data_IF_154511441702
#
_entry.id   IF_154511441702
#
_cell.length_a   1.000
_cell.length_b   1.000
_cell.length_c   1.000
_cell.angle_alpha   90.00
_cell.angle_beta   90.00
_cell.angle_gamma   90.00
#
_symmetry.space_group_name_H-M   'P 1'
#
loop_
_entity.id
_entity.type
_entity.pdbx_description
1 polymer ?
#
# COMPACT_ATOMS: atom_id res chain seq x y z
N UNK A 1 7.67 7.30 35.48
CA UNK A 1 7.46 7.92 34.71
C UNK A 1 6.47 7.17 33.51
N UNK A 2 5.54 7.66 33.12
CA UNK A 2 4.65 6.56 32.07
C UNK A 2 4.90 7.18 30.77
N UNK A 3 4.82 6.51 30.12
CA UNK A 3 5.32 6.23 28.20
C UNK A 3 3.45 5.92 27.40
N UNK A 4 2.59 6.85 27.51
CA UNK A 4 1.18 7.05 27.26
C UNK A 4 1.57 6.44 25.69
N UNK A 5 0.32 5.84 24.86
CA UNK A 5 0.77 5.19 23.85
C UNK A 5 -0.80 5.10 23.11
N UNK A 6 -1.27 5.76 21.97
CA UNK A 6 -2.95 5.60 21.31
C UNK A 6 -2.50 5.77 20.03
N UNK A 7 -3.34 5.16 18.89
CA UNK A 7 -3.58 4.59 17.40
C UNK A 7 -4.32 5.75 16.84
N UNK A 8 -4.06 5.73 15.76
CA UNK A 8 -4.84 6.58 14.47
C UNK A 8 -4.57 6.14 13.40
N UNK A 9 -6.40 5.82 12.77
CA UNK A 9 -6.33 5.43 11.20
C UNK A 9 -6.04 3.90 11.35
N UNK A 10 -7.59 3.76 11.98
CA UNK A 10 -7.58 2.03 12.45
C UNK A 10 -8.87 1.87 10.75
N UNK A 11 -9.69 2.36 11.04
CA UNK A 11 -10.85 2.29 10.15
C UNK A 11 -10.64 2.78 8.66
N UNK A 12 -9.87 4.10 8.22
CA UNK A 12 -9.97 4.79 6.69
C UNK A 12 -9.65 3.70 5.73
N UNK A 13 -10.43 3.58 4.68
CA UNK A 13 -9.97 3.40 3.55
C UNK A 13 -8.52 3.53 2.83
N UNK A 14 -8.13 4.85 2.76
CA UNK A 14 -7.18 4.96 2.60
C UNK A 14 -5.97 5.35 3.16
N UNK A 15 -4.67 5.69 3.28
CA UNK A 15 -3.60 6.10 4.17
C UNK A 15 -2.92 5.37 5.39
N UNK A 16 -2.18 5.62 5.96
CA UNK A 16 -1.49 5.29 6.73
C UNK A 16 -2.27 4.69 8.30
N UNK A 17 -1.47 3.71 9.48
CA UNK A 17 -1.99 4.13 10.35
C UNK A 17 -0.96 4.13 11.01
N UNK A 18 -1.02 5.35 12.79
CA UNK A 18 -0.30 6.08 12.82
C UNK A 18 -0.14 5.44 14.43
N UNK A 19 0.97 5.03 15.39
CA UNK A 19 0.80 5.11 16.52
C UNK A 19 1.66 5.91 17.13
N UNK A 20 1.04 6.81 18.45
CA UNK A 20 1.51 8.52 18.77
C UNK A 20 1.92 7.41 19.71
N UNK A 21 3.48 8.26 20.58
CA UNK A 21 3.76 7.70 21.88
C UNK A 21 4.80 9.07 22.37
N UNK A 22 4.44 9.16 24.07
CA UNK A 22 4.79 10.73 24.65
C UNK A 22 4.75 10.10 25.74
N UNK A 23 6.02 10.87 26.43
CA UNK A 23 6.64 11.14 27.65
C UNK A 23 6.34 12.65 28.03
N UNK A 24 5.40 13.06 29.41
CA UNK A 24 5.44 13.85 29.85
C UNK A 24 6.05 14.44 30.68
N UNK A 25 6.46 15.76 31.04
CA UNK A 25 7.12 16.24 32.96
C UNK A 25 6.57 15.56 33.51
N UNK A 26 7.12 14.84 34.84
CA UNK A 26 6.59 14.58 36.26
C UNK A 26 5.89 16.21 36.82
N UNK A 27 5.28 15.75 38.03
CA UNK A 27 4.54 16.89 38.37
C UNK A 27 5.29 17.76 39.30
N UNK A 28 6.45 17.43 40.15
CA UNK A 28 7.30 18.26 40.44
C UNK A 28 7.65 19.50 39.58
N UNK A 29 8.24 18.83 38.78
CA UNK A 29 8.86 19.68 37.39
C UNK A 29 7.88 20.45 36.92
N UNK A 30 6.64 19.78 36.15
CA UNK A 30 5.11 20.71 36.06
C UNK A 30 5.34 22.13 37.46
N UNK A 31 4.48 21.98 38.32
CA UNK A 31 4.56 22.99 39.62
C UNK A 31 5.84 24.15 39.60
N UNK A 32 7.22 23.53 39.37
CA UNK A 32 8.47 24.39 39.42
C UNK A 32 8.16 25.40 38.14
N UNK A 33 7.97 25.34 36.75
CA UNK A 33 7.33 25.87 35.56
C UNK A 33 6.29 25.65 35.19
N UNK A 34 5.48 26.32 36.26
CA UNK A 34 3.94 26.28 35.54
C UNK A 34 3.40 26.87 34.49
N UNK A 35 4.06 28.33 34.17
CA UNK A 35 3.53 29.01 32.72
C UNK A 35 4.20 28.05 31.29
N UNK A 36 5.40 27.49 31.71
CA UNK A 36 5.64 26.74 30.60
C UNK A 36 5.02 25.12 30.16
N UNK A 37 3.84 24.61 31.19
CA UNK A 37 3.26 23.18 31.26
C UNK A 37 1.76 23.39 31.45
N UNK A 38 1.75 24.61 31.62
CA UNK A 38 0.16 24.79 31.86
C UNK A 38 -0.81 23.92 30.78
N UNK A 39 -0.42 24.18 29.65
CA UNK A 39 -0.96 23.07 28.70
C UNK A 39 -1.85 21.54 28.74
N UNK A 40 -0.94 21.04 29.79
CA UNK A 40 -0.74 19.97 29.78
C UNK A 40 -2.22 19.75 30.66
N UNK A 41 -2.87 20.65 31.26
CA UNK A 41 -3.90 20.79 31.81
C UNK A 41 -5.02 20.25 30.79
N UNK A 42 -4.72 20.91 29.72
CA UNK A 42 -5.92 20.86 28.44
C UNK A 42 -6.23 20.25 27.68
N UNK A 43 -5.07 19.23 27.85
CA UNK A 43 -4.92 17.67 27.35
C UNK A 43 -6.18 16.67 27.91
N UNK A 44 -6.95 16.40 26.71
CA UNK A 44 -8.38 15.59 26.89
C UNK A 44 -8.38 14.73 25.53
N UNK A 45 -9.56 14.17 25.24
CA UNK A 45 -10.03 13.11 24.23
C UNK A 45 -10.01 14.26 22.73
N UNK A 46 -8.66 13.55 22.17
CA UNK A 46 -8.17 14.67 20.65
C UNK A 46 -9.77 14.95 19.90
N UNK A 47 -10.57 14.08 19.91
CA UNK A 47 -12.47 14.38 19.19
C UNK A 47 -12.46 15.54 19.61
N UNK A 48 -12.67 15.44 20.84
CA UNK A 48 -13.67 16.72 21.91
C UNK A 48 -12.86 17.95 21.22
N UNK A 49 -11.45 18.07 21.22
CA UNK A 49 -10.85 19.68 20.18
C UNK A 49 -10.65 19.34 19.10
N UNK A 50 -11.06 21.09 18.32
CA UNK A 50 -10.72 21.67 17.26
C UNK A 50 -9.31 21.34 16.75
N UNK A 51 -10.09 21.18 15.59
CA UNK A 51 -8.43 21.14 14.80
C UNK A 51 -7.42 21.94 15.05
N UNK A 52 -7.51 23.55 14.94
CA UNK A 52 -7.23 24.74 15.42
C UNK A 52 -6.28 24.37 16.76
N UNK A 53 -7.20 23.85 17.53
CA UNK A 53 -6.71 23.35 18.95
C UNK A 53 -5.97 22.45 19.38
N UNK A 54 -5.89 21.37 18.56
CA UNK A 54 -4.96 19.96 18.19
C UNK A 54 -4.08 20.53 18.10
N UNK A 55 -3.84 21.57 16.60
CA UNK A 55 -2.84 22.12 15.99
C UNK A 55 -1.81 22.65 17.13
N UNK A 56 -2.12 23.71 18.08
CA UNK A 56 -1.91 24.38 18.88
C UNK A 56 -1.36 23.84 20.01
N UNK A 57 -1.60 22.36 20.84
CA UNK A 57 -1.01 21.77 21.37
C UNK A 57 -0.02 20.58 21.10
N UNK A 58 -0.25 20.64 19.65
CA UNK A 58 0.65 19.41 19.19
C UNK A 58 2.26 20.35 19.00
N UNK A 59 2.40 21.66 19.14
CA UNK A 59 3.39 22.25 18.90
C UNK A 59 3.93 22.20 20.51
N UNK A 60 3.00 22.38 21.23
CA UNK A 60 3.14 22.26 22.68
C UNK A 60 4.00 20.75 23.40
N UNK A 61 3.15 20.09 22.64
CA UNK A 61 3.76 18.87 22.94
C UNK A 61 5.30 18.40 22.38
N UNK A 62 5.42 18.76 21.33
CA UNK A 62 6.54 18.52 20.31
C UNK A 62 7.78 19.53 21.51
N UNK A 63 7.16 20.48 21.90
CA UNK A 63 8.27 21.47 22.55
C UNK A 63 8.46 21.17 24.16
N UNK A 64 7.73 20.97 24.64
CA UNK A 64 7.25 20.49 26.31
C UNK A 64 7.36 19.01 26.77
N UNK A 65 7.09 18.18 26.11
CA UNK A 65 7.70 16.62 26.41
C UNK A 65 8.50 16.17 26.67
N UNK A 66 8.55 15.71 27.59
CA UNK A 66 9.94 14.74 27.37
C UNK A 66 10.70 13.93 26.58
N UNK A 67 10.03 13.27 25.88
CA UNK A 67 10.03 12.38 24.75
C UNK A 67 8.75 12.59 24.13
N UNK A 68 9.15 12.02 22.57
CA UNK A 68 7.46 12.06 21.67
C UNK A 68 7.83 11.00 20.42
N UNK A 69 7.22 10.25 19.90
CA UNK A 69 7.02 9.61 18.51
C UNK A 69 6.55 9.18 17.68
N UNK A 70 6.52 8.87 16.84
CA UNK A 70 5.06 8.42 16.01
C UNK A 70 5.92 7.33 15.24
N UNK A 71 5.02 6.10 15.12
CA UNK A 71 5.11 4.94 14.27
C UNK A 71 4.49 4.47 13.35
N UNK A 72 4.54 4.20 12.16
CA UNK A 72 3.77 4.70 10.73
C UNK A 72 3.76 3.74 10.09
N UNK A 73 2.56 2.85 9.73
CA UNK A 73 2.82 1.51 8.99
C UNK A 73 1.48 2.11 7.36
N UNK A 74 2.15 1.87 6.46
CA UNK A 74 1.65 1.89 5.04
C UNK A 74 0.40 1.39 4.52
N UNK A 75 -0.30 1.74 3.99
CA UNK A 75 -1.38 1.08 3.06
C UNK A 75 -0.99 -0.12 2.88
N UNK A 76 0.15 -0.24 1.75
CA UNK A 76 0.27 -1.21 1.22
C UNK A 76 1.38 -2.22 2.63
N UNK A 77 1.61 -1.88 3.40
CA UNK A 77 1.95 -2.92 4.78
C UNK A 77 1.01 -3.23 5.29
N UNK A 78 0.23 -2.54 5.66
CA UNK A 78 -1.34 -3.16 5.69
C UNK A 78 -1.86 -3.85 5.18
N UNK A 79 -2.29 -4.35 4.26
CA UNK A 79 -2.54 -5.06 3.27
C UNK A 79 -1.76 -6.35 3.30
N UNK A 80 -0.09 -6.11 3.02
CA UNK A 80 0.79 -7.99 3.10
C UNK A 80 -0.01 -8.43 5.14
N UNK A 81 0.53 -7.35 5.94
CA UNK A 81 0.90 -7.74 7.17
C UNK A 81 -0.38 -8.43 8.23
N UNK A 82 -1.72 -7.58 7.58
CA UNK A 82 -2.77 -7.26 8.25
C UNK A 82 -3.30 -6.34 9.44
N UNK A 83 -4.34 -5.87 9.81
CA UNK A 83 -5.00 -4.72 10.79
C UNK A 83 -3.82 -4.81 12.21
N UNK A 84 -3.94 -5.83 12.61
CA UNK A 84 -3.70 -6.61 14.08
C UNK A 84 -1.95 -6.38 13.99
N UNK A 85 -1.43 -7.35 13.01
CA UNK A 85 0.14 -6.70 13.38
C UNK A 85 0.98 -5.69 12.78
N UNK A 86 -0.13 -5.05 11.83
CA UNK A 86 0.46 -3.34 11.67
C UNK A 86 0.36 -2.23 13.16
N UNK A 87 -0.78 -2.75 13.71
CA UNK A 87 -0.95 -1.94 15.44
C UNK A 87 0.09 -2.50 16.02
N UNK A 88 1.07 -3.52 16.20
CA UNK A 88 1.81 -4.26 16.53
C UNK A 88 3.11 -3.46 16.02
N UNK A 89 3.30 -3.50 14.96
CA UNK A 89 4.80 -2.78 14.12
C UNK A 89 4.45 -0.91 14.33
N UNK A 90 3.34 -0.66 14.17
CA UNK A 90 3.60 0.92 14.57
C UNK A 90 3.79 1.17 16.25
N UNK A 91 3.46 0.48 16.88
CA UNK A 91 3.97 0.42 18.52
C UNK A 91 4.97 0.06 18.63
N UNK A 92 5.80 -0.69 18.24
CA UNK A 92 6.87 -0.58 17.65
C UNK A 92 8.14 0.06 17.32
N UNK A 93 7.92 0.17 15.84
CA UNK A 93 8.50 1.58 15.56
C UNK A 93 8.37 2.83 16.39
N UNK A 94 7.28 2.91 17.12
CA UNK A 94 7.06 4.30 17.85
C UNK A 94 7.91 3.93 19.61
N UNK A 95 7.88 2.84 20.19
CA UNK A 95 8.35 2.72 21.34
C UNK A 95 10.16 3.01 20.96
N UNK A 96 10.40 2.20 20.10
CA UNK A 96 11.94 2.23 19.43
C UNK A 96 12.39 3.68 19.29
N UNK A 97 12.00 4.46 18.91
CA UNK A 97 12.34 5.80 18.71
C UNK A 97 12.35 6.71 19.55
N UNK A 98 11.13 6.33 21.06
CA UNK A 98 11.54 6.78 22.73
C UNK A 98 12.41 6.05 23.35
N UNK A 99 12.84 4.95 23.04
CA UNK A 99 14.30 4.24 24.09
C UNK A 99 15.14 4.90 23.04
N UNK A 100 15.35 5.61 22.20
CA UNK A 100 16.40 6.08 21.20
C UNK A 100 17.06 7.47 21.75
N UNK A 101 15.96 7.90 22.68
CA UNK A 101 16.03 9.22 22.98
C UNK A 101 16.51 9.57 24.78
N UNK A 102 16.43 7.86 25.36
CA UNK A 102 17.44 7.51 26.63
C UNK A 102 16.70 7.85 27.74
N UNK A 103 15.09 8.93 27.36
CA UNK A 103 14.19 9.15 28.47
C UNK A 103 13.60 8.22 29.11
N UNK A 104 13.88 8.51 30.63
CA UNK A 104 13.40 6.50 31.36
C UNK A 104 12.47 6.83 31.35
N UNK A 105 11.26 5.60 31.32
CA UNK A 105 10.22 4.87 31.42
C UNK A 105 10.10 3.93 32.71
N UNK A 106 9.01 3.82 33.55
CA UNK A 106 8.71 2.71 34.09
C UNK A 106 7.72 1.63 33.93
N UNK A 107 6.67 2.46 33.34
CA UNK A 107 5.41 1.80 33.23
C UNK A 107 4.56 2.37 31.94
N UNK A 108 4.05 1.68 30.80
CA UNK A 108 3.37 1.82 29.36
C UNK A 108 1.91 1.60 29.81
N UNK A 109 1.33 2.54 29.17
CA UNK A 109 -0.14 2.48 29.52
C UNK A 109 -0.45 2.95 27.85
N UNK A 110 -1.19 1.49 27.25
CA UNK A 110 -1.75 1.80 25.80
C UNK A 110 -3.38 2.05 25.95
N UNK A 111 -3.87 2.83 25.15
CA UNK A 111 -4.96 3.40 25.07
C UNK A 111 -5.92 1.87 24.36
N UNK A 112 -7.14 1.52 24.67
CA UNK A 112 -7.61 0.58 24.35
C UNK A 112 -7.57 -0.81 25.40
N UNK A 113 -8.07 -1.80 24.78
CA UNK A 113 -8.04 -3.43 25.43
C UNK A 113 -7.00 -4.12 24.66
N UNK A 114 -6.10 -4.00 24.08
CA UNK A 114 -4.71 -4.96 23.37
C UNK A 114 -3.72 -4.84 23.33
N UNK A 115 -2.84 -5.58 24.43
CA UNK A 115 -1.37 -5.48 24.27
C UNK A 115 -0.61 -5.19 23.28
N UNK A 116 -0.24 -4.34 22.40
CA UNK A 116 0.62 -4.12 21.41
C UNK A 116 2.23 -4.54 21.53
N UNK A 117 2.25 -4.96 22.75
CA UNK A 117 3.68 -4.88 22.86
C UNK A 117 3.72 -6.46 23.63
N UNK A 118 3.11 -7.24 23.39
CA UNK A 118 2.90 -8.56 23.81
C UNK A 118 4.42 -9.50 22.90
N UNK A 119 4.67 -10.63 23.71
CA UNK A 119 6.24 -11.28 23.00
C UNK A 119 6.58 -10.43 23.44
N UNK A 120 7.21 -9.18 23.50
CA UNK A 120 8.10 -8.44 23.81
C UNK A 120 8.67 -8.26 25.02
N UNK A 121 10.46 -8.15 25.46
CA UNK A 121 11.20 -7.27 26.61
C UNK A 121 10.26 -6.57 27.39
N UNK A 122 9.22 -5.75 26.58
CA UNK A 122 8.84 -4.93 27.46
C UNK A 122 6.87 -5.46 27.78
N UNK A 123 6.59 -6.03 27.43
CA UNK A 123 4.99 -6.54 27.69
C UNK A 123 4.70 -6.34 28.85
N UNK A 124 5.65 -7.05 30.17
CA UNK A 124 5.56 -7.20 31.83
C UNK A 124 5.38 -5.09 32.29
N UNK A 125 5.95 -4.29 31.52
CA UNK A 125 5.37 -3.24 31.96
C UNK A 125 4.40 -2.51 31.46
N UNK A 126 3.44 -3.02 30.84
CA UNK A 126 2.29 -2.48 29.98
C UNK A 126 1.10 -2.79 30.54
N UNK A 127 0.15 -1.41 30.80
CA UNK A 127 -0.99 -1.69 31.34
C UNK A 127 -1.61 -1.67 29.89
N UNK A 128 -2.90 -1.78 29.53
CA UNK A 128 -4.08 -1.40 28.88
C UNK A 128 -5.45 -0.47 29.35
N UNK A 129 -6.02 0.78 29.04
CA UNK A 129 -6.65 1.14 29.71
C UNK A 129 -8.06 1.88 28.33
N UNK A 130 -9.14 1.55 28.36
CA UNK A 130 -9.82 1.80 27.67
C UNK A 130 -10.38 3.06 27.94
N UNK A 131 -10.14 3.95 26.81
CA UNK A 131 -10.52 5.63 26.95
C UNK A 131 -9.61 6.15 28.21
N UNK A 132 -8.90 5.76 28.19
CA UNK A 132 -7.31 6.19 28.95
C UNK A 132 -6.89 7.82 28.51
N UNK A 133 -7.11 8.40 26.55
CA UNK A 133 -7.58 9.22 26.83
C UNK A 133 -7.93 10.59 27.40
N UNK A 134 -8.78 10.15 27.71
CA UNK A 134 -9.42 11.15 29.20
C UNK A 134 -8.92 11.45 30.44
N UNK A 135 -8.05 10.14 31.02
CA UNK A 135 -7.53 9.63 32.15
C UNK A 135 -6.46 10.15 32.31
N UNK A 136 -5.37 9.94 31.40
CA UNK A 136 -3.98 10.10 31.49
C UNK A 136 -3.32 11.10 30.40
N UNK A 137 -2.75 11.77 30.65
CA UNK A 137 -2.00 12.97 29.81
C UNK A 137 -1.33 12.63 28.71
N UNK A 138 -0.58 11.63 29.02
CA UNK A 138 0.70 10.59 28.27
C UNK A 138 -0.51 10.87 26.57
N UNK A 139 -1.39 9.44 27.14
CA UNK A 139 -2.04 9.06 26.28
C UNK A 139 -3.01 10.66 25.09
N UNK A 140 -3.85 11.18 25.87
CA UNK A 140 -3.82 12.48 25.25
C UNK A 140 -2.87 12.91 24.34
N UNK A 141 -1.70 13.33 24.84
CA UNK A 141 -0.91 14.16 24.01
C UNK A 141 -0.03 12.97 23.13
N UNK A 142 0.01 11.50 22.93
CA UNK A 142 0.18 10.69 21.94
C UNK A 142 -0.94 10.73 20.87
N UNK A 143 -2.33 10.72 21.21
CA UNK A 143 -3.38 10.74 20.19
C UNK A 143 -3.13 11.82 19.85
N UNK A 144 -3.04 13.22 19.93
CA UNK A 144 -2.82 14.19 19.34
C UNK A 144 -1.93 14.44 18.57
N UNK A 145 -0.52 13.88 18.74
CA UNK A 145 0.64 13.16 17.90
C UNK A 145 0.23 12.88 16.80
N UNK A 146 0.03 11.51 16.99
CA UNK A 146 -0.79 10.69 15.98
C UNK A 146 -1.86 11.69 15.39
N UNK A 147 -2.52 11.95 15.70
CA UNK A 147 -3.93 12.92 14.75
C UNK A 147 -3.36 13.61 14.13
N UNK A 148 -2.64 14.37 14.50
CA UNK A 148 -2.07 16.01 13.84
C UNK A 148 -1.32 15.22 12.32
N UNK A 149 -0.61 14.88 12.61
CA UNK A 149 0.81 14.23 12.14
C UNK A 149 -0.24 13.56 11.23
N UNK A 150 -0.86 12.65 11.08
CA UNK A 150 -1.60 11.61 9.81
C UNK A 150 -2.30 12.54 9.48
N UNK A 151 -3.15 13.51 10.09
CA UNK A 151 -4.22 14.17 9.11
C UNK A 151 -3.02 15.58 8.45
N UNK A 152 -2.19 16.13 8.50
CA UNK A 152 -1.37 16.46 7.62
C UNK A 152 -1.01 15.43 6.31
N UNK A 153 -0.77 14.39 6.65
CA UNK A 153 0.01 13.28 5.67
C UNK A 153 -1.32 13.01 4.58
N UNK A 154 -2.87 13.06 5.46
CA UNK A 154 -4.34 12.90 4.71
C UNK A 154 -4.10 14.20 3.43
N UNK A 155 -3.64 15.54 3.59
CA UNK A 155 -3.61 16.84 3.44
C UNK A 155 -2.49 16.70 2.00
N UNK A 156 -1.83 16.42 2.94
CA UNK A 156 -0.69 16.53 1.57
C UNK A 156 -0.99 15.26 0.24
N UNK A 157 -1.33 14.09 0.82
CA UNK A 157 -2.20 13.28 -0.21
C UNK A 157 -3.37 14.10 -1.14
N UNK A 158 -4.00 14.47 -0.68
CA UNK A 158 -5.13 15.46 -1.39
C UNK A 158 -4.58 16.50 -2.40
N UNK A 159 -3.40 16.86 -2.49
CA UNK A 159 -2.38 17.39 -3.06
C UNK A 159 -2.60 17.06 -4.25
N UNK A 160 -1.46 15.97 -3.95
CA UNK A 160 -1.72 14.44 -5.32
C UNK A 160 -2.65 13.98 -5.31
N UNK A 161 -3.83 13.66 -5.15
CA UNK A 161 -4.74 13.20 -5.77
C UNK A 161 -5.99 13.82 -5.26
N UNK A 162 -6.53 14.89 -6.04
CA UNK A 162 -7.38 16.22 -5.58
C UNK A 162 -8.65 16.07 -5.78
N UNK A 163 -8.96 14.80 -6.91
CA UNK A 163 -10.23 13.76 -7.03
C UNK A 163 -11.27 13.26 -5.70
N UNK A 164 -10.36 12.73 -4.77
CA UNK A 164 -10.78 11.71 -3.66
C UNK A 164 -11.17 12.94 -2.68
N UNK A 165 -10.39 14.30 -2.21
CA UNK A 165 -11.19 14.76 -0.63
C UNK A 165 -10.78 14.49 0.24
N UNK A 166 -9.50 13.78 0.06
CA UNK A 166 -8.66 13.07 1.12
C UNK A 166 -8.63 14.37 2.73
N UNK A 167 -8.88 15.58 2.38
CA UNK A 167 -8.55 16.69 3.40
C UNK A 167 -9.92 16.90 4.21
N UNK A 168 -11.07 16.50 3.95
CA UNK A 168 -12.08 16.54 4.54
C UNK A 168 -12.59 15.22 5.05
N UNK A 169 -12.08 14.09 4.59
CA UNK A 169 -12.52 12.67 5.47
C UNK A 169 -11.95 11.87 5.86
N UNK A 170 -10.31 12.23 5.23
CA UNK A 170 -8.71 11.73 6.22
C UNK A 170 -8.68 10.47 5.42
N UNK A 171 -9.48 9.95 4.08
CA UNK A 171 -9.52 8.32 4.12
C UNK A 171 -10.54 7.80 4.98
N UNK A 172 -11.59 8.15 5.30
CA UNK A 172 -12.68 7.16 6.01
C UNK A 172 -13.36 6.64 4.75
N UNK A 173 -14.61 5.57 4.38
CA UNK A 173 -15.04 5.29 3.61
C UNK A 173 -16.74 6.15 3.87
N UNK A 174 -16.43 7.67 3.09
CA UNK A 174 -18.24 8.72 3.14
C UNK A 174 -18.22 8.34 1.46
N UNK A 175 -19.28 8.22 1.72
CA UNK A 175 -20.52 8.35 0.48
C UNK A 175 -19.55 9.44 -0.85
N UNK A 176 -18.86 10.23 -0.28
CA UNK A 176 -18.03 11.01 -1.07
C UNK A 176 -16.63 10.63 -1.76
N UNK A 177 -15.67 9.53 -1.18
CA UNK A 177 -14.90 9.10 -0.67
C UNK A 177 -15.47 7.66 -1.70
N UNK A 178 -16.35 6.77 -1.20
CA UNK A 178 -17.10 5.63 -2.13
C UNK A 178 -16.76 6.40 -4.07
N UNK A 179 -17.81 7.24 -4.48
CA UNK A 179 -18.36 7.78 -5.68
C UNK A 179 -16.46 8.02 -6.22
N UNK A 180 -15.63 8.24 -5.14
CA UNK A 180 -14.90 9.26 -6.18
C UNK A 180 -13.84 7.94 -6.19
N UNK A 181 -13.94 7.06 -5.40
CA UNK A 181 -12.76 5.22 -5.69
C UNK A 181 -13.27 4.62 -7.02
N UNK A 182 -14.96 5.03 -7.39
CA UNK A 182 -16.02 4.37 -8.21
C UNK A 182 -15.07 4.76 -9.45
N UNK A 183 -15.44 6.54 -9.73
CA UNK A 183 -15.00 7.14 -11.20
C UNK A 183 -13.80 7.53 -11.10
N UNK A 184 -12.99 7.31 -10.36
CA UNK A 184 -11.28 7.83 -10.54
C UNK A 184 -10.66 6.59 -10.20
N UNK A 185 -10.97 5.09 -10.10
CA UNK A 185 -10.21 3.75 -9.36
C UNK A 185 -9.25 4.26 -8.45
N UNK A 186 -9.12 3.07 -7.69
CA UNK A 186 -7.86 3.25 -6.59
C UNK A 186 -6.73 4.06 -6.88
N UNK A 187 -6.37 4.66 -5.49
CA UNK A 187 -5.12 4.92 -5.35
C UNK A 187 -4.09 4.20 -4.81
N UNK A 188 -2.53 4.19 -5.02
CA UNK A 188 -1.92 3.44 -3.98
C UNK A 188 -1.80 3.25 -2.86
N UNK A 189 -2.61 4.51 -2.13
CA UNK A 189 -2.59 4.65 -0.70
C UNK A 189 -4.45 3.73 -0.25
N UNK A 190 -5.01 3.45 -1.29
CA UNK A 190 -5.98 2.93 -0.46
C UNK A 190 -5.68 1.33 0.02
N UNK A 191 -6.32 0.74 1.04
CA UNK A 191 -6.09 -0.86 1.29
C UNK A 191 -6.94 -1.47 0.44
N UNK A 192 -6.49 -2.37 0.19
CA UNK A 192 -7.18 -3.27 -0.69
C UNK A 192 -7.29 -4.31 0.03
N UNK A 193 -6.70 -4.71 0.95
CA UNK A 193 -7.48 -5.88 1.77
C UNK A 193 -8.87 -5.61 2.47
N UNK A 194 -9.21 -4.19 2.82
CA UNK A 194 -10.64 -3.78 3.32
C UNK A 194 -11.80 -3.88 2.35
N UNK A 195 -12.89 -4.89 2.80
CA UNK A 195 -13.88 -5.27 2.53
C UNK A 195 -14.30 -4.64 1.13
N UNK A 196 -15.01 -2.95 2.01
CA UNK A 196 -15.00 -1.66 0.85
C UNK A 196 -14.29 -2.23 -0.31
N UNK A 197 -13.23 -1.52 -0.22
CA UNK A 197 -12.11 -1.33 -1.28
C UNK A 197 -12.26 -2.58 -2.02
N UNK A 198 -11.66 -3.49 -1.35
CA UNK A 198 -11.87 -4.85 -2.46
C UNK A 198 -13.20 -5.29 -3.47
N UNK A 199 -14.27 -4.95 -2.87
CA UNK A 199 -15.56 -4.68 -3.84
C UNK A 199 -15.50 -3.84 -5.15
N UNK A 200 -14.89 -2.62 -4.17
CA UNK A 200 -14.92 -1.55 -5.75
C UNK A 200 -13.76 -2.39 -6.41
N UNK A 201 -12.85 -2.67 -6.23
CA UNK A 201 -11.71 -3.11 -6.87
C UNK A 201 -12.07 -4.28 -8.32
N UNK A 202 -12.51 -5.28 -7.86
CA UNK A 202 -13.24 -6.57 -8.24
C UNK A 202 -14.26 -5.76 -9.19
N UNK A 203 -15.72 -5.45 -8.74
CA UNK A 203 -16.64 -4.39 -9.31
C UNK A 203 -15.68 -3.84 -11.08
N UNK A 204 -14.45 -3.04 -10.83
CA UNK A 204 -13.76 -2.23 -11.81
C UNK A 204 -13.46 -3.13 -12.66
N UNK A 205 -12.77 -4.71 -12.31
CA UNK A 205 -12.25 -5.50 -13.21
C UNK A 205 -12.87 -6.13 -13.90
N UNK A 206 -14.53 -6.53 -13.39
CA UNK A 206 -15.55 -7.22 -14.09
C UNK A 206 -15.94 -6.25 -15.22
N UNK A 207 -16.01 -4.88 -15.09
CA UNK A 207 -16.44 -3.90 -15.83
C UNK A 207 -15.39 -3.93 -16.88
N UNK A 208 -14.28 -3.83 -16.58
CA UNK A 208 -13.25 -3.89 -18.10
C UNK A 208 -13.70 -4.87 -19.17
N UNK A 209 -13.41 -6.25 -18.18
CA UNK A 209 -13.53 -7.66 -18.78
C UNK A 209 -14.80 -7.58 -19.99
N UNK A 210 -15.61 -7.00 -19.12
CA UNK A 210 -16.81 -6.51 -20.15
C UNK A 210 -17.06 -5.91 -21.51
N UNK A 211 -16.55 -4.91 -20.96
CA UNK A 211 -15.78 -4.13 -22.51
C UNK A 211 -15.47 -4.65 -23.23
N UNK A 212 -13.81 -4.37 -23.00
CA UNK A 212 -13.02 -5.70 -23.79
C UNK A 212 -13.59 -6.34 -24.60
N UNK A 213 -14.71 -7.58 -24.19
CA UNK A 213 -15.01 -9.01 -24.84
C UNK A 213 -15.96 -8.00 -25.52
N UNK A 214 -16.62 -6.95 -25.74
CA UNK A 214 -17.56 -6.26 -26.30
C UNK A 214 -16.70 -5.34 -27.45
N UNK A 215 -15.75 -5.04 -27.52
CA UNK A 215 -14.52 -4.52 -28.21
C UNK A 215 -14.14 -5.03 -29.24
N UNK A 216 -13.76 -6.78 -28.61
CA UNK A 216 -13.53 -7.54 -29.58
C UNK A 216 -14.72 -7.76 -30.84
N UNK A 217 -16.09 -8.04 -30.17
CA UNK A 217 -16.83 -8.45 -30.98
C UNK A 217 -17.20 -7.37 -32.23
N UNK A 218 -16.66 -6.22 -32.13
CA UNK A 218 -17.20 -5.02 -32.78
C UNK A 218 -16.00 -4.07 -33.78
N UNK A 219 -14.84 -4.86 -33.59
CA UNK A 219 -13.61 -4.59 -34.53
C UNK A 219 -13.91 -5.72 -35.91
N UNK A 220 -14.59 -6.56 -36.05
CA UNK A 220 -13.98 -7.34 -37.00
C UNK A 220 -14.68 -6.92 -38.33
N UNK A 221 -13.99 -5.78 -39.21
CA UNK A 221 -13.62 -5.19 -40.35
C UNK A 221 -13.35 -4.21 -40.74
N UNK A 222 -12.01 -3.84 -41.01
CA UNK A 222 -11.68 -2.95 -42.42
C UNK A 222 -10.14 -3.52 -42.49
N UNK A 223 -10.36 -3.20 -43.83
CA UNK A 223 -8.16 -3.86 -44.21
C UNK A 223 -7.79 -2.80 -44.57
N UNK A 224 -6.63 -2.60 -44.26
CA UNK A 224 -5.51 -1.70 -44.59
C UNK A 224 -4.20 -1.57 -44.06
N UNK A 225 -3.21 -1.74 -44.54
CA UNK A 225 -2.29 -2.02 -43.55
C UNK A 225 -1.56 -2.14 -41.82
N UNK A 226 -1.65 -3.25 -41.40
CA UNK A 226 -1.31 -3.89 -40.03
C UNK A 226 -0.63 -2.65 -39.10
N UNK A 227 -1.23 -1.97 -38.41
CA UNK A 227 -1.15 -1.09 -37.35
C UNK A 227 0.24 -1.96 -36.90
N UNK A 228 1.09 -0.95 -35.74
CA UNK A 228 1.91 -1.42 -34.78
C UNK A 228 1.19 -2.30 -33.57
N UNK A 229 -0.19 -2.12 -33.41
CA UNK A 229 -0.87 -3.06 -32.43
C UNK A 229 -1.19 -4.44 -33.37
N UNK A 230 -1.54 -4.24 -34.40
CA UNK A 230 -1.63 -5.43 -34.93
C UNK A 230 -0.56 -6.53 -34.99
N UNK A 231 0.38 -5.80 -35.65
CA UNK A 231 1.52 -6.38 -35.48
C UNK A 231 1.93 -6.87 -34.66
N UNK A 232 2.13 -6.59 -33.25
CA UNK A 232 2.21 -6.71 -31.89
C UNK A 232 1.55 -8.37 -31.64
N UNK A 233 -0.01 -7.91 -31.45
CA UNK A 233 -1.05 -8.89 -31.82
C UNK A 233 -0.95 -10.55 -32.28
N UNK A 234 -0.17 -10.13 -33.32
CA UNK A 234 0.38 -11.34 -34.03
C UNK A 234 1.40 -12.01 -33.81
N UNK A 235 2.53 -10.89 -33.50
CA UNK A 235 3.72 -11.81 -32.66
C UNK A 235 3.46 -12.11 -31.22
N UNK A 236 2.32 -11.96 -30.34
CA UNK A 236 2.18 -12.66 -29.20
C UNK A 236 1.22 -14.37 -29.43
N UNK A 237 0.69 -13.80 -30.70
CA UNK A 237 -0.18 -15.23 -31.43
C UNK A 237 0.97 -16.42 -31.45
N UNK A 238 1.88 -16.08 -31.86
CA UNK A 238 2.75 -16.64 -32.72
C UNK A 238 3.59 -17.56 -31.49
N UNK A 239 3.73 -16.19 -30.25
CA UNK A 239 4.50 -16.75 -29.08
C UNK A 239 3.36 -18.07 -28.48
N UNK A 240 2.66 -17.89 -28.17
CA UNK A 240 1.42 -17.99 -27.82
C UNK A 240 1.35 -19.68 -28.43
N UNK A 241 1.29 -19.86 -29.28
CA UNK A 241 1.41 -21.10 -30.88
C UNK A 241 2.59 -21.94 -30.29
N UNK A 242 3.79 -21.18 -30.01
CA UNK A 242 4.94 -21.87 -29.78
C UNK A 242 5.43 -22.44 -28.26
N UNK A 243 4.07 -21.48 -27.42
CA UNK A 243 4.57 -22.03 -26.03
C UNK A 243 3.52 -23.62 -25.70
N UNK A 244 2.11 -23.67 -26.48
CA UNK A 244 1.40 -24.66 -26.77
C UNK A 244 2.06 -25.60 -27.42
N UNK A 245 2.56 -25.60 -28.08
CA UNK A 245 3.79 -26.67 -28.91
C UNK A 245 4.65 -26.66 -27.65
N UNK A 246 5.12 -26.69 -27.16
CA UNK A 246 5.86 -26.85 -26.54
C UNK A 246 5.58 -27.24 -24.81
N UNK A 247 4.37 -27.67 -24.59
CA UNK A 247 3.04 -28.07 -23.65
C UNK A 247 2.64 -26.76 -22.76
N UNK A 248 2.61 -25.87 -22.69
CA UNK A 248 2.33 -24.86 -21.80
C UNK A 248 0.66 -24.74 -21.89
N UNK A 249 0.21 -24.78 -20.91
CA UNK A 249 -1.44 -24.35 -21.09
C UNK A 249 -1.19 -22.65 -21.05
N UNK A 250 -2.11 -21.89 -22.40
CA UNK A 250 -2.42 -20.19 -21.70
C UNK A 250 -3.43 -20.24 -20.44
N UNK A 251 -2.84 -19.16 -20.04
CA UNK A 251 -3.96 -18.82 -18.95
C UNK A 251 -4.38 -17.40 -19.43
N UNK A 252 -3.92 -16.94 -19.86
CA UNK A 252 -3.85 -15.36 -20.44
C UNK A 252 -3.34 -14.83 -21.56
N UNK A 253 -3.70 -13.96 -22.57
CA UNK A 253 -2.82 -13.21 -23.30
C UNK A 253 -3.11 -11.99 -23.14
N UNK A 254 -2.32 -11.21 -23.35
CA UNK A 254 -3.25 -9.37 -23.43
C UNK A 254 -3.56 -9.01 -21.63
N UNK A 255 -3.10 -9.59 -20.76
CA UNK A 255 -3.23 -9.08 -19.56
C UNK A 255 -3.42 -7.74 -18.90
N UNK A 256 -4.44 -7.02 -19.02
CA UNK A 256 -3.42 -5.31 -18.71
C UNK A 256 -4.56 -5.27 -17.52
N UNK A 257 -4.06 -4.74 -16.23
CA UNK A 257 -4.49 -3.88 -15.62
C UNK A 257 -4.48 -1.99 -15.66
N UNK A 258 -4.94 -1.16 -15.03
CA UNK A 258 -4.64 0.58 -15.14
C UNK A 258 -3.07 0.58 -14.78
N UNK A 259 -2.28 -0.41 -13.90
CA UNK A 259 -1.62 -0.68 -13.24
C UNK A 259 -0.09 -1.06 -13.90
N UNK A 260 -0.23 -2.20 -14.93
CA UNK A 260 0.99 -3.22 -15.57
C UNK A 260 -0.20 -3.88 -17.03
N UNK A 261 0.99 -4.37 -17.95
CA UNK A 261 0.03 -5.14 -18.73
C UNK A 261 1.18 -6.83 -18.87
N UNK A 262 0.61 -7.72 -18.84
CA UNK A 262 1.24 -8.79 -19.43
C UNK A 262 1.34 -9.35 -20.25
N UNK A 263 1.82 -9.62 -21.28
CA UNK A 263 1.89 -9.81 -22.41
C UNK A 263 1.18 -11.60 -22.67
N UNK A 264 1.64 -12.39 -22.16
CA UNK A 264 1.40 -13.64 -22.05
C UNK A 264 1.40 -14.30 -20.81
N UNK A 265 0.75 -15.01 -20.02
CA UNK A 265 0.72 -15.91 -18.98
C UNK A 265 0.45 -17.26 -19.32
N UNK A 266 1.42 -18.04 -19.03
CA UNK A 266 1.04 -19.55 -19.15
C UNK A 266 1.59 -20.57 -18.20
N UNK A 267 1.19 -21.64 -18.07
CA UNK A 267 1.37 -22.55 -17.20
C UNK A 267 2.25 -23.60 -17.74
N UNK A 268 2.98 -24.47 -17.03
CA UNK A 268 3.39 -25.85 -17.52
C UNK A 268 4.36 -26.05 -16.10
N UNK A 269 3.60 -27.74 -16.07
CA UNK A 269 4.12 -28.35 -14.49
C UNK A 269 3.74 -27.31 -13.58
N UNK A 270 4.31 -27.09 -12.47
CA UNK A 270 4.21 -26.22 -10.98
C UNK A 270 4.94 -24.67 -10.93
N UNK A 271 5.07 -24.17 -12.44
CA UNK A 271 5.66 -23.00 -13.18
C UNK A 271 4.52 -21.81 -13.96
N UNK A 272 4.52 -20.64 -13.41
CA UNK A 272 3.80 -19.89 -14.35
C UNK A 272 4.08 -18.82 -14.94
N UNK A 273 4.44 -18.92 -16.30
CA UNK A 273 5.50 -18.09 -16.80
C UNK A 273 4.92 -16.63 -17.19
N UNK A 274 5.74 -15.72 -17.33
CA UNK A 274 4.99 -14.37 -17.60
C UNK A 274 6.18 -13.77 -18.35
N UNK A 275 5.31 -14.09 -20.05
CA UNK A 275 6.57 -13.81 -20.85
C UNK A 275 5.95 -12.39 -21.56
N UNK A 276 7.03 -11.59 -21.71
CA UNK A 276 6.99 -10.28 -22.60
C UNK A 276 7.42 -10.53 -23.75
N UNK A 277 6.68 -9.89 -25.16
CA UNK A 277 6.69 -10.71 -26.07
C UNK A 277 7.53 -9.07 -26.84
N UNK A 278 8.59 -9.21 -27.74
CA UNK A 278 9.24 -8.15 -28.48
C UNK A 278 9.19 -8.86 -30.24
N UNK A 279 8.50 -7.99 -30.57
CA UNK A 279 8.22 -7.68 -32.26
C UNK A 279 9.87 -7.05 -32.84
N UNK A 280 10.35 -7.46 -33.72
CA UNK A 280 11.80 -6.99 -34.49
C UNK A 280 11.25 -7.15 -36.34
N UNK A 281 11.30 -5.69 -37.10
CA UNK A 281 10.34 -6.02 -38.34
C UNK A 281 12.13 -6.52 -39.14
N UNK A 282 13.04 -6.08 -38.37
CA UNK A 282 14.77 -6.51 -39.22
C UNK A 282 15.07 -7.63 -38.98
N UNK A 283 15.78 -8.51 -39.40
CA UNK A 283 16.33 -9.75 -39.05
C UNK A 283 17.97 -8.97 -39.09
N UNK A 284 18.75 -7.87 -39.53
CA UNK A 284 20.02 -7.08 -39.44
C UNK A 284 20.33 -6.78 -37.89
N UNK A 285 21.39 -7.05 -37.51
CA UNK A 285 21.78 -6.40 -36.10
C UNK A 285 21.33 -7.52 -34.12
N UNK A 286 22.34 -8.62 -34.68
CA UNK A 286 22.66 -9.00 -33.32
C UNK A 286 22.29 -10.00 -32.52
N UNK A 287 22.55 -10.69 -31.65
CA UNK A 287 22.46 -11.78 -30.78
C UNK A 287 21.00 -11.46 -29.99
N UNK A 288 20.33 -12.26 -29.59
CA UNK A 288 18.86 -11.96 -29.51
C UNK A 288 17.96 -11.93 -28.62
N UNK A 289 18.95 -11.47 -27.09
CA UNK A 289 18.14 -11.00 -25.85
C UNK A 289 19.21 -10.68 -24.79
N UNK A 290 20.48 -10.41 -24.50
CA UNK A 290 21.68 -10.25 -23.94
C UNK A 290 21.79 -8.40 -23.42
N UNK A 291 20.57 -7.63 -24.11
CA UNK A 291 20.62 -6.33 -23.92
C UNK A 291 18.91 -6.41 -23.00
N UNK A 292 18.66 -7.16 -22.02
CA UNK A 292 17.69 -6.82 -20.89
C UNK A 292 17.84 -5.45 -20.38
N UNK A 293 16.99 -4.50 -20.68
CA UNK A 293 17.46 -3.04 -19.62
C UNK A 293 16.71 -3.78 -17.73
N UNK A 294 17.46 -3.68 -17.05
CA UNK A 294 16.93 -3.49 -15.58
C UNK A 294 15.55 -3.54 -15.24
N UNK A 295 15.24 -2.02 -15.81
CA UNK A 295 14.13 -1.59 -15.85
C UNK A 295 12.86 -2.67 -15.99
N UNK A 296 12.63 -3.40 -17.06
CA UNK A 296 12.00 -4.29 -18.07
C UNK A 296 11.53 -5.17 -17.04
N UNK A 297 12.95 -5.79 -16.59
CA UNK A 297 12.96 -7.29 -15.75
C UNK A 297 11.83 -6.30 -14.66
N UNK A 298 12.28 -5.35 -14.21
CA UNK A 298 11.38 -5.11 -12.53
C UNK A 298 9.94 -4.69 -12.66
N UNK A 299 9.55 -4.49 -14.21
CA UNK A 299 8.47 -4.03 -14.42
C UNK A 299 7.31 -5.77 -14.56
N UNK A 300 8.10 -6.35 -15.56
CA UNK A 300 7.36 -7.86 -15.83
C UNK A 300 7.95 -8.58 -14.23
N UNK A 301 8.72 -8.48 -13.23
CA UNK A 301 8.23 -8.81 -12.12
C UNK A 301 7.21 -8.08 -11.24
N UNK A 302 6.89 -6.96 -11.11
CA UNK A 302 6.26 -6.42 -10.29
C UNK A 302 4.56 -6.62 -11.10
N UNK A 303 4.81 -6.82 -12.26
CA UNK A 303 3.30 -7.45 -12.79
C UNK A 303 3.06 -8.92 -12.27
N UNK A 304 3.86 -9.66 -12.46
CA UNK A 304 3.89 -11.01 -11.84
C UNK A 304 3.66 -11.18 -10.77
N UNK A 305 4.42 -10.47 -9.80
CA UNK A 305 4.07 -10.47 -8.20
C UNK A 305 2.73 -9.88 -7.91
N UNK A 306 2.09 -8.98 -8.71
CA UNK A 306 0.92 -7.73 -8.55
C UNK A 306 -0.07 -9.18 -8.94
N UNK A 307 -0.22 -10.05 -10.20
CA UNK A 307 -1.18 -11.28 -10.88
C UNK A 307 -1.30 -11.97 -9.91
N UNK A 308 -0.39 -12.41 -8.90
CA UNK A 308 0.11 -13.53 -8.27
C UNK A 308 -0.87 -13.32 -6.86
N UNK A 309 -1.07 -12.06 -6.58
CA UNK A 309 -1.49 -11.48 -5.17
C UNK A 309 -3.32 -11.33 -5.59
N UNK A 310 -2.82 -11.11 -6.96
CA UNK A 310 -5.09 -10.71 -7.49
C UNK A 310 -5.26 -12.22 -7.54
N UNK A 311 -4.54 -13.62 -8.19
CA UNK A 311 -4.83 -14.37 -7.98
C UNK A 311 -4.03 -15.84 -7.42
N UNK A 312 -5.29 -15.45 -6.43
CA UNK A 312 -5.11 -17.02 -5.16
C UNK A 312 -4.85 -18.46 -5.29
N UNK A 313 -5.41 -18.35 -6.27
CA UNK A 313 -5.53 -20.10 -6.87
C UNK A 313 -4.04 -20.43 -7.55
N UNK A 314 -3.58 -19.36 -7.63
CA UNK A 314 -2.03 -19.93 -8.17
C UNK A 314 -1.00 -20.00 -7.25
N UNK A 315 -1.03 -20.03 -5.44
CA UNK A 315 -0.08 -19.39 -4.52
C UNK A 315 1.28 -20.21 -4.44
N UNK A 316 1.02 -21.57 -4.63
CA UNK A 316 1.45 -22.67 -4.64
C UNK A 316 2.24 -23.06 -6.04
N UNK A 317 2.51 -22.08 -6.98
CA UNK A 317 3.19 -21.72 -8.25
C UNK A 317 4.21 -21.27 -8.22
N UNK A 318 5.24 -22.03 -8.86
CA UNK A 318 6.67 -20.72 -8.86
C UNK A 318 6.73 -20.19 -10.32
N UNK A 319 6.45 -18.88 -9.60
CA UNK A 319 6.41 -17.46 -10.97
C UNK A 319 7.83 -17.92 -11.30
N UNK A 320 8.02 -17.77 -12.88
CA UNK A 320 8.97 -17.83 -13.67
C UNK A 320 8.56 -16.29 -15.01
N UNK A 321 9.98 -15.52 -14.86
CA UNK A 321 9.43 -14.63 -16.18
C UNK A 321 10.38 -14.65 -17.25
N UNK A 322 10.07 -14.40 -18.26
CA UNK A 322 10.49 -14.63 -19.77
C UNK A 322 10.34 -14.02 -20.86
N UNK A 323 11.27 -14.06 -21.71
CA UNK A 323 11.15 -12.82 -23.07
C UNK A 323 11.10 -13.96 -24.26
N UNK A 324 10.48 -13.44 -24.86
CA UNK A 324 10.19 -14.02 -26.73
C UNK A 324 10.86 -12.90 -27.83
N UNK A 325 10.86 -13.44 -28.42
CA UNK A 325 11.52 -12.86 -29.53
C UNK A 325 10.64 -13.40 -30.69
N UNK A 326 9.79 -11.86 -31.65
CA UNK A 326 9.15 -12.44 -32.91
C UNK A 326 9.97 -11.84 -33.75
N UNK A 327 10.41 -12.18 -35.47
CA UNK A 327 10.59 -11.92 -36.09
C UNK A 327 10.24 -11.58 -37.57
N UNK A 328 10.60 -10.83 -38.61
CA UNK A 328 10.52 -11.22 -39.94
C UNK A 328 9.05 -11.16 -40.44
N UNK A 329 8.65 -11.16 -41.87
CA UNK A 329 7.27 -11.14 -42.22
C UNK A 329 6.10 -12.15 -41.88
N UNK A 330 7.10 -13.30 -41.72
CA UNK A 330 6.39 -14.02 -40.99
C UNK A 330 6.37 -14.82 -39.71
N UNK A 331 6.64 -13.58 -39.42
CA UNK A 331 6.72 -14.09 -37.14
C UNK A 331 7.19 -15.39 -36.90
N UNK A 332 8.48 -15.41 -37.11
CA UNK A 332 9.36 -16.37 -36.97
C UNK A 332 9.65 -16.29 -35.18
N UNK A 333 9.39 -17.19 -34.92
CA UNK A 333 9.97 -17.36 -32.95
C UNK A 333 11.05 -17.66 -33.13
N UNK A 334 12.18 -16.50 -32.63
CA UNK A 334 13.32 -16.62 -32.44
C UNK A 334 13.81 -17.16 -31.45
N UNK A 335 13.20 -17.06 -30.41
CA UNK A 335 14.00 -17.54 -29.13
C UNK A 335 12.88 -17.02 -27.44
N UNK A 336 12.72 -17.92 -27.00
CA UNK A 336 12.27 -17.83 -25.74
C UNK A 336 13.09 -18.35 -24.17
N UNK A 337 13.08 -17.41 -23.35
CA UNK A 337 14.32 -17.47 -22.33
C UNK A 337 13.39 -17.33 -20.56
N UNK A 338 13.91 -17.33 -20.08
CA UNK A 338 13.55 -17.60 -19.03
C UNK A 338 15.00 -16.17 -18.04
N UNK A 339 14.08 -15.40 -17.41
CA UNK A 339 15.01 -14.33 -17.12
C UNK A 339 15.43 -13.94 -15.55
N UNK A 340 14.98 -14.80 -15.08
CA UNK A 340 14.69 -14.33 -13.33
C UNK A 340 15.78 -15.02 -12.44
#
# INVERSE_FOLDING_TARGET
>A
MILGIDEVGRGPYAGPLVIGACILPNAEKIEEEPEKYHWISELTDSKRLTAKRREALYTKIKEGALATATGWVSANEIDEIGLSESLRLACRKAVKQIQETRVPFSEIIIDGTINFLSGTPLEKYVSTLPKGDLLIKEISAASILAKVERDRYMVELAEKYPEYGFEKHVGYGTAAHQKAMEQFGLTPEHRRSFRPVREIMSKQLEAEEGEEQQKIRKTGAKNGDATSRELGNLGEEKIAEFLISKGHEIISRNFKTKYFEIDIISKLDNSLFFTEVKYRKTTDFGEPIEFIDQKKQEQVRFAAGSYLAMHPEFKDFTAKLAMAGVSGKDFQVEDWMIID
#
